data_IF_192376017282
#
_entry.id   IF_192376017282
#
_cell.length_a   1.000
_cell.length_b   1.000
_cell.length_c   1.000
_cell.angle_alpha   90.00
_cell.angle_beta   90.00
_cell.angle_gamma   90.00
#
_symmetry.space_group_name_H-M   'P 1'
#
loop_
_entity.id
_entity.type
_entity.pdbx_description
1 polymer ?
#
# COMPACT_ATOMS: atom_id res chain seq x y z
N UNK A 1 -44.91 10.54 54.43
CA UNK A 1 -43.71 10.38 53.87
C UNK A 1 -43.38 9.36 52.50
N UNK A 2 -43.19 9.38 51.45
CA UNK A 2 -42.94 8.54 50.38
C UNK A 2 -41.87 9.56 49.26
N UNK A 3 -40.44 9.12 49.36
CA UNK A 3 -39.76 9.78 48.47
C UNK A 3 -39.62 8.45 47.04
N UNK A 4 -40.01 8.66 46.22
CA UNK A 4 -39.79 7.91 44.64
C UNK A 4 -39.04 9.23 44.11
N UNK A 5 -37.70 8.95 44.17
CA UNK A 5 -37.03 9.66 43.34
C UNK A 5 -36.61 8.93 42.16
N UNK A 6 -37.50 8.85 41.28
CA UNK A 6 -36.85 8.33 40.07
C UNK A 6 -35.17 8.72 39.35
N UNK A 7 -34.31 8.41 39.93
CA UNK A 7 -33.19 8.60 38.65
C UNK A 7 -32.88 8.26 37.96
N UNK A 8 -33.39 9.10 36.77
CA UNK A 8 -33.26 8.93 35.58
C UNK A 8 -31.91 9.66 34.60
N UNK A 9 -30.39 9.64 34.82
CA UNK A 9 -29.60 10.49 33.97
C UNK A 9 -28.69 9.49 34.40
N UNK A 10 -28.30 8.53 33.54
CA UNK A 10 -26.69 8.54 33.77
C UNK A 10 -26.49 7.51 31.70
N UNK A 11 -28.03 6.96 30.96
CA UNK A 11 -27.25 6.49 30.04
C UNK A 11 -26.90 7.42 28.79
N UNK A 12 -27.56 8.81 28.68
CA UNK A 12 -27.01 9.52 27.45
C UNK A 12 -25.29 10.19 27.42
N UNK A 13 -24.32 10.13 28.04
CA UNK A 13 -23.76 10.66 28.95
C UNK A 13 -22.87 9.78 28.49
N UNK A 14 -22.52 8.61 28.41
CA UNK A 14 -21.63 7.25 28.32
C UNK A 14 -21.83 7.21 26.58
N UNK A 15 -22.91 6.82 26.13
CA UNK A 15 -23.19 6.71 24.91
C UNK A 15 -22.52 7.57 24.20
N UNK A 16 -22.66 9.30 24.25
CA UNK A 16 -22.04 10.34 23.91
C UNK A 16 -20.20 9.94 23.77
N UNK A 17 -20.11 9.34 24.85
CA UNK A 17 -18.63 9.09 24.77
C UNK A 17 -17.82 8.11 23.63
N UNK A 18 -18.62 7.30 23.90
CA UNK A 18 -18.28 6.18 22.71
C UNK A 18 -18.45 6.57 21.20
N UNK A 19 -19.46 7.12 20.97
CA UNK A 19 -19.67 7.85 19.70
C UNK A 19 -18.45 8.81 19.58
N UNK A 20 -18.06 9.44 20.33
CA UNK A 20 -17.25 10.62 20.17
C UNK A 20 -15.68 9.67 19.77
N UNK A 21 -15.54 8.33 20.62
CA UNK A 21 -14.13 8.01 20.42
C UNK A 21 -14.15 7.11 19.02
N UNK A 22 -15.12 6.75 18.76
CA UNK A 22 -15.47 6.03 17.21
C UNK A 22 -15.18 7.11 15.65
N UNK A 23 -15.55 8.05 16.20
CA UNK A 23 -15.35 9.18 15.10
C UNK A 23 -13.87 9.81 15.36
N UNK A 24 -12.96 10.53 16.59
CA UNK A 24 -11.85 10.67 16.45
C UNK A 24 -11.23 9.25 16.00
N UNK A 25 -11.18 7.75 16.26
CA UNK A 25 -10.58 6.98 15.09
C UNK A 25 -10.89 7.16 13.91
N UNK A 26 -12.08 7.53 13.41
CA UNK A 26 -12.09 7.66 11.97
C UNK A 26 -11.50 8.53 11.49
N UNK A 27 -11.52 9.80 12.06
CA UNK A 27 -10.30 10.65 11.68
C UNK A 27 -8.97 10.39 11.74
N UNK A 28 -8.31 9.33 12.42
CA UNK A 28 -7.24 9.26 12.23
C UNK A 28 -6.88 8.17 11.25
N UNK A 29 -7.97 7.62 10.80
CA UNK A 29 -7.84 6.27 9.93
C UNK A 29 -7.58 7.09 8.83
N UNK A 30 -9.03 7.86 8.45
CA UNK A 30 -8.95 9.27 7.25
C UNK A 30 -7.76 9.86 7.08
N UNK A 31 -7.27 10.76 7.94
CA UNK A 31 -5.89 11.24 7.84
C UNK A 31 -5.04 10.25 7.74
N UNK A 32 -4.74 8.86 8.05
CA UNK A 32 -3.39 7.98 7.62
C UNK A 32 -3.54 7.66 6.25
N UNK A 33 -5.02 6.94 5.78
CA UNK A 33 -5.01 7.02 4.42
C UNK A 33 -4.92 8.59 3.66
N UNK A 34 -5.13 9.26 3.93
CA UNK A 34 -4.40 10.54 2.90
C UNK A 34 -3.01 10.50 2.95
N UNK A 35 -2.47 10.51 3.91
CA UNK A 35 -0.72 10.66 3.51
C UNK A 35 -0.45 9.15 3.28
N UNK A 36 -0.73 8.32 3.13
CA UNK A 36 -0.47 6.89 2.28
C UNK A 36 -0.50 7.24 0.73
N UNK A 37 -2.28 8.40 0.64
CA UNK A 37 -2.01 8.33 -1.01
C UNK A 37 -1.80 9.13 -1.54
N UNK A 38 -0.88 10.14 -0.50
CA UNK A 38 -0.17 11.45 -1.43
C UNK A 38 1.38 10.93 -0.93
N UNK A 39 1.55 9.79 -0.31
CA UNK A 39 3.27 9.08 -0.42
C UNK A 39 2.96 8.34 -2.02
N UNK A 40 2.29 7.24 -2.07
CA UNK A 40 2.03 6.98 -3.51
C UNK A 40 1.86 7.85 -4.60
N UNK A 41 0.97 8.55 -4.70
CA UNK A 41 0.86 9.51 -5.65
C UNK A 41 2.29 10.35 -5.89
N UNK A 42 2.96 10.68 -4.99
CA UNK A 42 4.30 11.17 -5.33
C UNK A 42 5.25 9.85 -6.04
N UNK A 43 5.19 8.81 -5.56
CA UNK A 43 6.11 7.75 -5.81
C UNK A 43 5.98 7.47 -7.20
N UNK A 44 4.33 7.73 -7.73
CA UNK A 44 4.45 7.26 -8.97
C UNK A 44 4.36 8.01 -9.75
N UNK A 45 4.21 9.76 -9.16
CA UNK A 45 5.00 11.05 -10.62
C UNK A 45 6.37 10.86 -11.01
N UNK A 46 7.29 10.26 -9.32
CA UNK A 46 8.69 10.66 -9.73
C UNK A 46 8.97 9.59 -10.41
N UNK A 47 8.74 8.76 -10.79
CA UNK A 47 9.38 7.48 -11.52
C UNK A 47 8.24 7.36 -12.69
N UNK A 48 8.87 8.45 -13.81
CA UNK A 48 8.62 8.14 -15.31
C UNK A 48 9.28 7.38 -15.94
N UNK A 49 10.56 6.68 -15.70
CA UNK A 49 11.11 5.42 -16.28
C UNK A 49 12.12 5.07 -15.48
N UNK A 50 11.93 3.60 -15.63
CA UNK A 50 12.59 2.39 -14.65
C UNK A 50 13.66 1.53 -15.09
N UNK A 51 14.65 0.93 -14.38
CA UNK A 51 15.78 0.40 -14.71
C UNK A 51 14.79 -0.71 -15.42
N UNK A 52 13.55 -1.40 -15.62
CA UNK A 52 12.56 -2.17 -16.06
C UNK A 52 12.54 -1.80 -17.16
N UNK A 53 12.47 -0.83 -17.31
CA UNK A 53 11.85 0.12 -18.72
C UNK A 53 12.93 -0.20 -19.86
N UNK A 54 14.15 0.35 -19.34
CA UNK A 54 15.46 0.12 -19.85
C UNK A 54 16.25 -0.79 -20.32
N UNK A 55 15.45 -2.05 -19.30
CA UNK A 55 15.71 -3.28 -19.82
C UNK A 55 14.79 -3.99 -20.99
N UNK A 56 13.71 -3.62 -20.78
CA UNK A 56 12.61 -4.43 -22.39
C UNK A 56 12.85 -3.48 -23.29
N UNK A 57 13.70 -2.02 -22.97
CA UNK A 57 14.13 -1.80 -24.46
C UNK A 57 14.99 -2.22 -25.42
N UNK A 58 16.14 -3.07 -24.80
CA UNK A 58 16.96 -3.93 -25.21
C UNK A 58 16.39 -4.91 -26.20
N UNK A 59 17.19 -4.49 -27.75
CA UNK A 59 16.32 -5.56 -28.59
C UNK A 59 16.87 -6.91 -28.39
N UNK A 60 16.03 -7.52 -29.20
CA UNK A 60 16.61 -9.64 -28.42
C UNK A 60 16.84 -10.13 -27.51
N UNK A 61 16.41 -9.79 -26.44
CA UNK A 61 16.44 -10.47 -25.10
C UNK A 61 15.08 -11.01 -25.03
N UNK A 62 15.39 -12.38 -25.14
CA UNK A 62 14.01 -13.03 -24.34
C UNK A 62 13.76 -12.69 -22.89
N UNK A 63 12.42 -13.25 -22.20
CA UNK A 63 12.25 -12.48 -21.57
C UNK A 63 12.71 -13.38 -20.33
N UNK A 64 13.97 -14.43 -19.99
CA UNK A 64 14.36 -15.22 -18.90
C UNK A 64 15.38 -14.15 -18.55
N UNK A 65 16.29 -13.66 -19.71
CA UNK A 65 17.50 -13.30 -19.79
C UNK A 65 17.08 -11.35 -19.08
N UNK A 66 16.17 -11.29 -19.64
CA UNK A 66 15.76 -9.63 -19.53
C UNK A 66 15.48 -10.01 -17.70
N UNK A 67 14.84 -10.89 -17.00
CA UNK A 67 14.69 -11.54 -15.20
C UNK A 67 15.96 -11.34 -14.93
N UNK A 68 16.83 -12.18 -15.62
CA UNK A 68 18.50 -12.62 -15.17
C UNK A 68 19.08 -11.29 -15.07
N UNK A 69 18.64 -10.44 -15.71
CA UNK A 69 19.39 -8.75 -15.60
C UNK A 69 18.52 -7.93 -14.80
N UNK A 70 17.93 -7.71 -14.36
CA UNK A 70 16.86 -7.25 -13.29
C UNK A 70 17.40 -7.73 -11.61
N UNK A 71 17.83 -8.98 -11.89
CA UNK A 71 18.17 -9.60 -10.62
C UNK A 71 19.68 -9.60 -10.24
N UNK A 72 20.27 -8.77 -11.59
CA UNK A 72 21.40 -8.25 -10.95
C UNK A 72 21.63 -6.63 -10.42
N UNK A 73 20.38 -6.14 -10.30
CA UNK A 73 20.66 -4.82 -10.19
C UNK A 73 20.47 -4.83 -8.23
N UNK A 74 20.92 -3.97 -7.72
CA UNK A 74 20.90 -3.96 -6.64
C UNK A 74 19.34 -4.19 -5.73
N UNK A 75 18.89 -4.42 -4.35
CA UNK A 75 17.76 -4.34 -3.80
C UNK A 75 17.09 -3.41 -3.77
N UNK A 76 17.48 -2.00 -4.16
CA UNK A 76 16.07 -1.17 -3.81
C UNK A 76 16.04 -0.73 -5.04
N UNK A 77 16.81 -0.69 -6.45
CA UNK A 77 16.74 -0.54 -7.44
C UNK A 77 15.57 -1.65 -8.04
N UNK A 78 15.99 -2.78 -7.51
CA UNK A 78 14.87 -3.85 -8.07
C UNK A 78 13.89 -3.78 -7.71
N UNK A 79 13.34 -3.79 -6.28
CA UNK A 79 12.06 -3.40 -5.48
C UNK A 79 11.41 -2.16 -6.06
N UNK A 80 12.26 -1.11 -6.86
CA UNK A 80 11.60 -0.07 -7.39
C UNK A 80 11.18 -0.56 -9.00
N UNK A 81 11.83 -1.35 -9.83
CA UNK A 81 11.14 -1.78 -11.00
C UNK A 81 9.93 -2.71 -10.31
N UNK A 82 10.30 -3.61 -9.64
CA UNK A 82 8.70 -4.39 -9.09
C UNK A 82 7.25 -4.03 -8.97
N UNK A 83 7.97 -2.52 -8.12
CA UNK A 83 6.59 -1.68 -7.94
C UNK A 83 6.31 -0.85 -9.63
N UNK A 84 7.18 -0.89 -10.32
CA UNK A 84 6.30 -0.24 -11.59
C UNK A 84 5.78 -1.37 -12.88
N UNK A 85 6.17 -2.85 -12.67
CA UNK A 85 5.85 -3.59 -13.44
C UNK A 85 4.36 -3.60 -13.19
N UNK A 86 3.69 -4.24 -14.37
CA UNK A 86 2.26 -4.25 -14.36
C UNK A 86 1.65 -6.00 -13.88
N UNK A 87 0.93 -6.41 -13.09
CA UNK A 87 0.42 -7.37 -12.65
C UNK A 87 1.04 -8.81 -13.31
N UNK A 88 0.76 -9.12 -14.61
CA UNK A 88 1.20 -9.90 -15.05
C UNK A 88 2.77 -9.85 -15.34
N UNK A 89 3.33 -9.16 -15.68
CA UNK A 89 5.24 -8.73 -15.33
C UNK A 89 5.96 -9.53 -14.27
N UNK A 90 4.67 -8.89 -13.38
CA UNK A 90 5.05 -9.19 -11.69
C UNK A 90 5.15 -11.09 -11.70
N UNK A 91 4.29 -11.29 -12.30
CA UNK A 91 3.70 -12.73 -11.80
C UNK A 91 4.49 -13.61 -13.00
N UNK A 92 4.79 -13.17 -14.12
CA UNK A 92 5.78 -14.03 -14.64
C UNK A 92 7.57 -14.44 -14.34
N UNK A 93 7.67 -13.28 -13.39
CA UNK A 93 8.96 -12.45 -12.58
C UNK A 93 9.06 -14.10 -11.63
N UNK A 94 7.74 -13.99 -10.72
CA UNK A 94 7.95 -14.72 -9.72
C UNK A 94 7.95 -16.34 -10.37
N UNK A 95 7.35 -16.53 -11.34
CA UNK A 95 7.11 -17.45 -12.09
C UNK A 95 8.25 -18.20 -12.27
N UNK A 96 9.26 -17.40 -12.72
CA UNK A 96 11.06 -17.59 -13.04
C UNK A 96 11.70 -17.65 -11.93
N UNK A 97 11.21 -17.10 -11.07
CA UNK A 97 11.70 -17.19 -9.88
C UNK A 97 11.85 -18.29 -9.31
N UNK A 98 10.26 -19.04 -9.18
CA UNK A 98 9.90 -20.27 -8.98
C UNK A 98 10.97 -22.16 -9.62
N UNK A 99 11.51 -21.47 -11.04
CA UNK A 99 12.03 -22.61 -11.64
C UNK A 99 13.26 -22.48 -11.09
N UNK A 100 14.05 -21.99 -10.35
CA UNK A 100 15.27 -22.21 -9.59
C UNK A 100 16.41 -22.21 -10.68
N UNK A 101 16.25 -21.22 -11.80
CA UNK A 101 17.64 -20.31 -12.53
C UNK A 101 18.67 -19.93 -10.92
#
# INVERSE_FOLDING_TARGET
>A
MNQNGVSKGSSSSIENTYESRIIQSLDKISTSFERLYNLLEKRERERQYTVWDAIKEIPNLDQGTRFTALDMIDTKTKKDAFLKMSPEERLNWIFYKMQGV
#
